data_IF_162452190588
#
_entry.id   IF_162452190588
#
_cell.length_a   1.000
_cell.length_b   1.000
_cell.length_c   1.000
_cell.angle_alpha   90.00
_cell.angle_beta   90.00
_cell.angle_gamma   90.00
#
_symmetry.space_group_name_H-M   'P 1'
#
loop_
_entity.id
_entity.type
_entity.pdbx_description
1 polymer ?
#
# COMPACT_ATOMS: atom_id res chain seq x y z
N UNK A 1 -0.32 5.25 11.67
CA UNK A 1 1.37 5.12 12.27
C UNK A 1 1.96 4.18 11.03
N UNK A 2 1.53 3.81 10.26
CA UNK A 2 2.36 3.09 9.36
C UNK A 2 2.66 3.96 8.31
N UNK A 3 1.41 4.35 7.75
CA UNK A 3 1.02 5.14 6.59
C UNK A 3 1.67 6.73 6.46
N UNK A 4 2.02 6.80 7.83
CA UNK A 4 2.73 8.14 8.09
C UNK A 4 4.04 8.45 7.82
N UNK A 5 4.90 7.26 8.39
CA UNK A 5 5.86 6.68 8.49
C UNK A 5 6.45 6.56 7.13
N UNK A 6 5.72 5.57 5.87
CA UNK A 6 6.03 5.40 4.69
C UNK A 6 6.27 6.82 4.12
N UNK A 7 5.09 7.64 4.08
CA UNK A 7 5.17 9.23 3.11
C UNK A 7 6.10 10.29 4.04
N UNK A 8 6.46 9.84 4.99
CA UNK A 8 8.22 10.53 5.99
C UNK A 8 9.06 10.39 4.73
N UNK A 9 9.29 8.74 5.14
CA UNK A 9 10.02 7.94 4.15
C UNK A 9 10.41 8.65 2.39
N UNK A 10 9.48 8.91 1.89
CA UNK A 10 9.14 9.42 0.71
C UNK A 10 9.61 10.68 0.87
N UNK A 11 8.95 11.55 1.82
CA UNK A 11 9.31 12.99 1.54
C UNK A 11 11.01 13.18 1.76
N UNK A 12 11.42 12.96 2.72
CA UNK A 12 12.90 13.06 3.71
C UNK A 12 13.62 12.16 2.59
N UNK A 13 13.95 11.00 2.84
CA UNK A 13 14.84 10.10 2.69
C UNK A 13 14.68 9.58 0.72
N UNK A 14 13.78 9.73 -0.08
CA UNK A 14 13.47 9.51 -0.97
C UNK A 14 13.23 10.45 -2.28
N UNK A 15 13.35 12.01 -0.97
CA UNK A 15 13.34 13.50 -1.55
C UNK A 15 12.31 13.87 -2.48
N UNK A 16 10.89 12.90 -3.10
CA UNK A 16 9.92 13.32 -3.25
C UNK A 16 9.22 14.01 -3.47
N UNK A 17 8.69 14.76 -4.47
CA UNK A 17 7.98 16.13 -4.58
C UNK A 17 6.55 16.37 -3.46
N UNK A 18 6.07 16.75 -3.01
CA UNK A 18 5.04 16.81 -2.17
C UNK A 18 3.73 16.16 -2.73
N UNK A 19 3.57 16.65 -4.24
CA UNK A 19 2.32 16.30 -4.92
C UNK A 19 2.56 14.46 -5.14
N UNK A 20 3.94 14.49 -5.53
CA UNK A 20 4.40 12.70 -5.48
C UNK A 20 3.91 11.80 -4.29
N UNK A 21 4.05 12.49 -2.72
CA UNK A 21 4.00 12.14 -1.46
C UNK A 21 2.24 12.31 -1.28
N UNK A 22 1.94 13.19 -1.63
CA UNK A 22 0.28 13.34 -1.34
C UNK A 22 -0.35 11.95 -2.88
N UNK A 23 0.47 11.83 -3.93
CA UNK A 23 -0.34 10.42 -4.38
C UNK A 23 -0.19 9.51 -3.90
N UNK A 24 0.98 9.13 -3.36
CA UNK A 24 0.78 7.46 -2.69
C UNK A 24 0.08 7.90 -1.62
N UNK A 25 -0.17 8.90 -0.76
CA UNK A 25 -1.05 8.89 0.68
C UNK A 25 -2.87 8.55 0.26
N UNK A 26 -3.15 9.46 -1.00
CA UNK A 26 -4.23 9.50 -1.40
C UNK A 26 -4.51 7.71 -1.90
N UNK A 27 -3.77 7.13 -2.60
CA UNK A 27 -3.70 5.83 -3.05
C UNK A 27 -3.69 4.39 -1.90
N UNK A 28 -3.24 4.97 -0.72
CA UNK A 28 -3.32 4.07 0.46
C UNK A 28 -4.48 4.45 1.26
N UNK A 29 -4.83 5.49 1.34
CA UNK A 29 -6.27 6.10 1.97
C UNK A 29 -7.31 5.26 1.04
N UNK A 30 -7.44 5.60 -0.04
CA UNK A 30 -8.41 4.86 -0.96
C UNK A 30 -8.35 3.15 -0.92
N UNK A 31 -6.93 2.48 -0.88
CA UNK A 31 -7.02 0.90 -0.60
C UNK A 31 -7.55 0.69 0.99
N UNK A 32 -7.47 1.64 2.45
CA UNK A 32 -7.68 1.35 3.23
C UNK A 32 -8.85 1.51 3.45
N UNK A 33 -9.99 2.16 2.32
CA UNK A 33 -11.35 2.83 2.21
C UNK A 33 -11.94 1.37 1.88
N UNK A 34 -11.31 1.00 1.06
CA UNK A 34 -12.02 -0.29 0.04
C UNK A 34 -11.84 -1.69 1.23
N UNK A 35 -10.50 -1.75 1.88
CA UNK A 35 -10.28 -2.98 2.98
C UNK A 35 -11.72 -2.73 4.03
N UNK A 36 -11.89 -1.33 4.55
CA UNK A 36 -12.89 -1.54 5.48
C UNK A 36 -14.28 -1.53 4.68
N UNK A 37 -14.51 -1.70 3.44
CA UNK A 37 -15.85 -1.59 2.52
C UNK A 37 -15.65 -3.26 2.57
N UNK A 38 -14.83 -4.02 2.91
CA UNK A 38 -14.74 -5.31 2.50
C UNK A 38 -15.82 -6.22 3.89
N UNK A 39 -14.46 -5.85 4.93
CA UNK A 39 -14.36 -6.29 6.45
C UNK A 39 -14.15 -5.07 7.36
N UNK A 40 -14.92 -4.40 8.50
CA UNK A 40 -14.52 -3.34 9.23
C UNK A 40 -12.85 -3.91 9.96
N UNK A 41 -12.81 -5.10 10.14
CA UNK A 41 -11.48 -5.53 10.89
C UNK A 41 -10.09 -5.84 10.08
N UNK A 42 -10.24 -5.49 8.92
CA UNK A 42 -9.33 -5.38 8.03
C UNK A 42 -8.30 -4.66 7.98
N UNK A 43 -6.96 -4.36 7.67
CA UNK A 43 -6.21 -2.91 7.98
C UNK A 43 -5.23 -3.22 7.02
N UNK A 44 -4.11 -2.36 6.76
CA UNK A 44 -3.23 -2.03 5.81
C UNK A 44 -1.90 -3.19 6.35
N UNK A 45 -1.98 -4.17 7.26
CA UNK A 45 -0.84 -4.97 7.76
C UNK A 45 -1.31 -6.33 6.92
N UNK A 46 -2.50 -6.95 7.28
CA UNK A 46 -3.28 -8.45 7.20
C UNK A 46 -3.86 -7.91 5.37
N UNK A 47 -3.09 -8.12 4.66
CA UNK A 47 -3.29 -7.99 3.05
C UNK A 47 -2.94 -9.27 2.06
N UNK A 48 -3.95 -10.13 1.49
CA UNK A 48 -3.70 -10.82 0.75
C UNK A 48 -3.75 -11.03 -0.61
N UNK A 49 -3.74 -11.40 -1.46
CA UNK A 49 -3.74 -11.23 -2.90
C UNK A 49 -4.73 -10.93 -3.12
N UNK A 50 -6.08 -11.80 -3.00
CA UNK A 50 -7.36 -12.01 -3.33
C UNK A 50 -8.16 -10.82 -2.92
N UNK A 51 -7.58 -9.80 -1.66
CA UNK A 51 -8.13 -8.44 -1.37
C UNK A 51 -7.56 -7.68 -2.57
N UNK A 52 -6.25 -7.58 -2.78
CA UNK A 52 -5.54 -6.65 -3.77
C UNK A 52 -6.25 -7.04 -5.16
N UNK A 53 -6.90 -7.83 -5.51
CA UNK A 53 -7.33 -8.79 -6.40
C UNK A 53 -8.70 -7.76 -6.44
N UNK A 54 -9.29 -8.11 -5.91
CA UNK A 54 -11.00 -7.53 -5.54
C UNK A 54 -10.54 -6.00 -5.54
N UNK A 55 -9.85 -5.00 -4.98
CA UNK A 55 -9.50 -3.68 -5.43
C UNK A 55 -9.57 -3.30 -6.53
N UNK A 56 -8.77 -4.48 -7.14
CA UNK A 56 -8.31 -3.90 -9.09
C UNK A 56 -9.67 -3.74 -9.84
N UNK A 57 -10.59 -5.24 -9.38
CA UNK A 57 -11.84 -5.26 -10.19
C UNK A 57 -12.61 -4.20 -9.90
N UNK A 58 -12.78 -3.67 -8.44
CA UNK A 58 -13.68 -2.39 -7.64
C UNK A 58 -13.42 -1.58 -8.84
N UNK A 59 -12.18 -1.15 -9.09
CA UNK A 59 -11.53 0.14 -9.39
C UNK A 59 -11.91 0.44 -10.64
N UNK A 60 -11.75 -0.90 -11.54
CA UNK A 60 -12.49 -1.50 -13.00
C UNK A 60 -13.94 -0.91 -13.42
N UNK A 61 -14.94 -1.30 -12.23
CA UNK A 61 -16.20 -1.30 -12.21
C UNK A 61 -16.43 0.25 -12.11
N UNK A 62 -15.36 0.81 -10.90
CA UNK A 62 -15.64 2.64 -10.71
C UNK A 62 -15.25 3.28 -12.60
N UNK A 63 -15.04 2.61 -13.43
CA UNK A 63 -14.47 3.15 -14.49
C UNK A 63 -13.02 3.86 -14.32
N UNK A 64 -11.96 3.50 -13.80
CA UNK A 64 -10.94 4.01 -13.53
C UNK A 64 -9.92 3.27 -14.93
N UNK A 65 -9.61 3.86 -15.65
CA UNK A 65 -8.54 3.92 -16.64
C UNK A 65 -7.26 2.86 -16.07
N UNK A 66 -6.48 1.54 -16.84
CA UNK A 66 -5.82 0.25 -16.42
C UNK A 66 -4.60 1.82 -16.23
N UNK A 67 -4.20 2.40 -16.28
CA UNK A 67 -3.24 3.74 -16.30
C UNK A 67 -3.34 4.45 -15.08
N UNK A 68 -4.46 4.49 -14.57
CA UNK A 68 -5.15 5.15 -12.79
C UNK A 68 -4.53 3.54 -11.54
N UNK A 69 -5.52 2.44 -12.02
CA UNK A 69 -5.28 1.34 -11.69
C UNK A 69 -3.50 1.06 -11.90
N UNK A 70 -3.02 0.85 -12.45
CA UNK A 70 -1.25 0.57 -12.45
C UNK A 70 -0.72 1.72 -11.69
N UNK A 71 -0.79 2.76 -11.71
CA UNK A 71 -0.11 3.64 -10.58
C UNK A 71 -0.63 3.86 -9.51
N UNK A 72 -1.93 3.07 -8.72
CA UNK A 72 -2.51 2.42 -7.56
C UNK A 72 -1.51 1.64 -7.45
N UNK A 73 -1.84 0.37 -7.96
CA UNK A 73 -0.81 -0.79 -7.76
C UNK A 73 0.38 -0.28 -7.34
N UNK A 74 1.28 0.48 -8.28
CA UNK A 74 2.97 1.04 -7.77
C UNK A 74 2.44 1.65 -6.80
N UNK A 75 2.07 2.34 -6.28
CA UNK A 75 1.83 2.81 -5.08
C UNK A 75 1.90 1.89 -3.86
N UNK A 76 0.95 0.64 -4.19
CA UNK A 76 0.55 -0.56 -2.73
C UNK A 76 2.24 -0.65 -2.72
N UNK A 77 2.67 -1.49 -3.62
CA UNK A 77 3.72 -2.12 -4.09
C UNK A 77 5.05 -1.26 -3.28
N UNK A 78 5.03 -0.16 -3.48
CA UNK A 78 6.19 0.81 -2.85
C UNK A 78 6.02 0.52 -1.44
N UNK A 79 4.61 1.18 -1.05
CA UNK A 79 4.35 0.56 0.45
C UNK A 79 4.86 -0.74 0.92
N UNK A 80 4.28 -2.16 0.84
CA UNK A 80 5.22 -2.83 1.10
C UNK A 80 6.58 -3.45 1.27
N UNK A 81 6.84 -2.75 -0.13
CA UNK A 81 8.74 -2.91 -0.09
C UNK A 81 8.77 -2.46 1.10
N UNK A 82 8.95 -1.29 1.38
CA UNK A 82 8.95 -0.42 2.25
C UNK A 82 8.51 -1.03 3.61
N UNK A 83 7.51 -1.66 4.28
CA UNK A 83 6.76 -2.30 5.33
C UNK A 83 8.24 -3.38 5.54
N UNK A 84 8.27 -4.43 4.36
CA UNK A 84 9.28 -5.40 4.25
C UNK A 84 10.77 -4.91 4.32
N UNK A 85 11.07 -4.00 4.07
CA UNK A 85 12.31 -3.36 4.33
C UNK A 85 12.77 -3.11 5.62
N UNK A 86 11.73 -2.46 6.58
CA UNK A 86 11.66 -1.97 7.67
C UNK A 86 11.72 -3.15 8.87
N UNK A 87 11.28 -4.11 8.31
CA UNK A 87 10.80 -5.50 9.15
C UNK A 87 12.51 -6.06 9.43
N UNK A 88 12.81 -5.88 8.25
CA UNK A 88 14.33 -6.95 8.09
C UNK A 88 15.26 -6.06 8.58
N UNK A 89 15.25 -4.84 8.28
CA UNK A 89 16.41 -3.88 9.34
C UNK A 89 15.95 -3.75 10.64
N UNK A 90 15.00 -4.33 11.30
CA UNK A 90 14.43 -4.01 12.87
C UNK A 90 14.91 -5.49 13.35
N UNK A 91 16.22 -6.31 12.73
CA UNK A 91 16.23 -7.93 13.05
C UNK A 91 15.47 -9.14 12.94
N UNK A 92 14.15 -8.89 12.02
CA UNK A 92 13.17 -10.24 12.44
C UNK A 92 14.10 -11.14 11.69
N UNK A 93 15.00 -12.56 12.17
CA UNK A 93 15.36 -13.68 11.69
C UNK A 93 14.16 -14.43 11.75
N UNK A 94 12.86 -14.38 12.16
CA UNK A 94 11.49 -15.36 12.01
C UNK A 94 10.25 -15.18 10.71
N UNK A 95 11.13 -14.61 9.57
CA UNK A 95 10.04 -14.08 8.50
C UNK A 95 9.79 -14.70 7.09
N UNK A 96 10.45 -15.86 7.27
CA UNK A 96 10.17 -17.19 6.43
C UNK A 96 8.97 -17.55 6.13
N UNK A 97 7.80 -17.59 7.17
CA UNK A 97 6.97 -18.23 7.04
C UNK A 97 5.55 -17.17 6.38
N UNK A 98 5.27 -16.00 6.49
CA UNK A 98 4.36 -15.60 6.66
C UNK A 98 3.86 -14.69 4.87
N UNK A 99 4.89 -14.86 4.06
CA UNK A 99 4.69 -14.10 2.79
C UNK A 99 5.51 -14.62 1.51
N UNK A 100 5.32 -15.88 1.38
CA UNK A 100 6.20 -17.18 0.63
C UNK A 100 5.13 -17.56 -0.16
#
# INVERSE_FOLDING_TARGET
MLKESFLEYLSYERRYSEHTVCSYGLDLSKFEEYLKGVDEDLDLIHVDADLVRGWVVSLMEQGYTSTSVNRKLSSLRSFYRYLLRKEYDSGGSDAKGYWS
#
